data_IF_004493304147
#
_entry.id   IF_004493304147
#
_cell.length_a   1.000
_cell.length_b   1.000
_cell.length_c   1.000
_cell.angle_alpha   90.00
_cell.angle_beta   90.00
_cell.angle_gamma   90.00
#
_symmetry.space_group_name_H-M   'P 1'
#
loop_
_entity.id
_entity.type
_entity.pdbx_description
1 polymer ?
#
# COMPACT_ATOMS: atom_id res chain seq x y z
N UNK A 1 25.26 -6.24 6.38
CA UNK A 1 23.74 -7.58 5.64
C UNK A 1 22.97 -6.49 4.83
N UNK A 2 22.80 -6.87 3.64
CA UNK A 2 22.38 -5.99 2.51
C UNK A 2 20.58 -6.74 2.89
N UNK A 3 20.16 -5.20 1.77
CA UNK A 3 18.33 -6.04 1.72
C UNK A 3 17.99 -7.45 0.88
N UNK A 4 18.93 -7.76 -0.05
CA UNK A 4 18.67 -8.84 -1.11
C UNK A 4 19.04 -10.17 0.12
N UNK A 5 20.05 -9.82 0.86
CA UNK A 5 20.42 -10.93 1.69
C UNK A 5 18.81 -11.07 2.85
N UNK A 6 17.92 -10.16 3.12
CA UNK A 6 16.68 -10.26 4.37
C UNK A 6 15.73 -10.88 2.93
N UNK A 7 15.85 -10.16 1.90
CA UNK A 7 14.71 -10.61 1.15
C UNK A 7 15.14 -12.03 0.77
N UNK A 8 16.19 -12.92 0.57
CA UNK A 8 16.62 -14.29 0.63
C UNK A 8 16.46 -15.05 1.44
N UNK A 9 16.21 -14.17 2.97
CA UNK A 9 15.72 -15.37 4.00
C UNK A 9 14.20 -14.98 4.22
N UNK A 10 13.54 -14.77 3.58
CA UNK A 10 12.26 -14.77 3.47
C UNK A 10 11.61 -13.50 4.82
N UNK A 11 12.00 -12.09 4.63
CA UNK A 11 11.67 -11.47 4.76
C UNK A 11 10.60 -10.63 4.08
N UNK A 12 9.63 -9.84 4.85
CA UNK A 12 8.17 -9.17 4.80
C UNK A 12 9.44 -8.22 3.86
N UNK A 13 8.45 -7.21 2.58
CA UNK A 13 9.37 -5.92 2.18
C UNK A 13 7.71 -5.40 2.46
N UNK A 14 7.80 -4.29 2.72
CA UNK A 14 6.50 -3.35 3.23
C UNK A 14 7.07 -2.26 1.74
N UNK A 15 6.11 -1.68 1.09
CA UNK A 15 6.21 -0.78 0.07
C UNK A 15 5.55 0.51 0.47
N UNK A 16 5.25 1.49 1.00
CA UNK A 16 4.38 2.36 1.78
C UNK A 16 4.64 3.53 1.16
N UNK A 17 3.32 3.98 0.47
CA UNK A 17 3.22 5.20 0.01
C UNK A 17 2.11 6.31 1.19
N UNK A 18 2.22 7.64 1.51
CA UNK A 18 1.27 8.57 2.10
C UNK A 18 0.50 9.29 1.05
N UNK A 19 -0.86 9.20 0.78
CA UNK A 19 -1.47 10.02 -0.25
C UNK A 19 -2.25 10.65 0.42
N UNK A 20 -2.94 11.67 -0.84
CA UNK A 20 -3.60 13.06 0.32
C UNK A 20 -5.15 12.66 0.12
N UNK A 21 -5.50 11.60 -1.02
CA UNK A 21 -6.85 11.06 -1.21
C UNK A 21 -6.95 9.99 -1.91
N UNK A 22 -8.14 9.00 -2.06
CA UNK A 22 -8.40 7.71 -2.91
C UNK A 22 -7.77 7.96 -4.40
N UNK A 23 -7.73 8.44 -5.23
CA UNK A 23 -7.28 8.71 -6.27
C UNK A 23 -5.93 8.68 -6.29
N UNK A 24 -4.97 9.56 -5.36
CA UNK A 24 -3.98 9.48 -5.97
C UNK A 24 -3.08 8.08 -5.00
N UNK A 25 -3.78 7.33 -4.04
CA UNK A 25 -3.51 6.12 -3.66
C UNK A 25 -3.72 5.17 -4.78
N UNK A 26 -5.12 5.30 -5.85
CA UNK A 26 -4.69 3.81 -7.03
C UNK A 26 -3.61 4.58 -8.02
N UNK A 27 -3.78 5.77 -8.10
CA UNK A 27 -2.56 5.94 -9.44
C UNK A 27 -1.02 6.20 -8.60
N UNK A 28 -0.93 5.72 -7.54
CA UNK A 28 0.76 5.12 -7.03
C UNK A 28 0.75 3.66 -6.97
N UNK A 29 -0.76 2.93 -6.96
CA UNK A 29 -0.61 1.68 -6.79
C UNK A 29 -0.74 0.85 -8.20
N UNK A 30 -1.10 1.83 -9.32
CA UNK A 30 -1.32 1.45 -10.66
C UNK A 30 -0.23 1.10 -11.10
N UNK A 31 0.57 1.26 -10.98
CA UNK A 31 2.47 0.17 -11.56
C UNK A 31 2.18 -0.50 -11.01
N UNK A 32 1.82 -1.35 -10.13
CA UNK A 32 2.01 -2.46 -9.46
C UNK A 32 0.59 -3.00 -9.11
N UNK A 33 -0.60 -3.04 -10.38
CA UNK A 33 -0.95 -3.87 -10.15
C UNK A 33 -1.01 -5.19 -10.86
N UNK A 34 -0.07 -5.29 -11.82
CA UNK A 34 0.79 -6.67 -12.31
C UNK A 34 0.96 -7.75 -11.03
N UNK A 35 1.67 -7.20 -10.15
CA UNK A 35 1.49 -7.85 -9.19
C UNK A 35 0.69 -8.95 -7.74
N UNK A 36 -0.61 -8.51 -8.30
CA UNK A 36 -2.11 -8.52 -7.79
C UNK A 36 -3.12 -7.88 -7.95
N UNK A 37 -4.12 -8.33 -7.13
CA UNK A 37 -5.53 -7.19 -6.83
C UNK A 37 -5.10 -6.26 -6.02
N UNK A 38 -5.90 -5.05 -6.36
CA UNK A 38 -6.33 -3.61 -5.18
C UNK A 38 -6.90 -4.43 -4.27
N UNK A 39 -6.25 -4.24 -2.76
CA UNK A 39 -7.78 -4.97 -1.55
C UNK A 39 -7.66 -3.26 -0.93
N UNK A 40 -8.82 -2.89 -0.63
CA UNK A 40 -8.70 -1.98 0.04
C UNK A 40 -9.35 -2.00 2.00
N UNK A 41 -8.91 -1.60 2.53
CA UNK A 41 -9.03 -1.63 4.09
C UNK A 41 -9.02 -0.40 4.66
N UNK A 42 -9.62 -0.41 5.86
CA UNK A 42 -10.17 1.03 6.18
C UNK A 42 -10.13 0.81 8.44
N UNK A 43 -9.55 1.81 8.81
CA UNK A 43 -9.46 1.56 10.22
C UNK A 43 -9.50 3.41 10.54
N UNK A 44 -10.98 3.63 11.49
CA UNK A 44 -11.08 5.21 11.94
C UNK A 44 -11.14 6.34 10.26
N UNK A 45 -10.53 7.19 10.75
CA UNK A 45 -10.44 8.15 9.54
C UNK A 45 -9.27 7.64 8.63
N UNK A 46 -8.22 6.78 8.46
CA UNK A 46 -7.42 6.20 7.86
C UNK A 46 -7.88 4.88 6.65
N UNK A 47 -7.56 4.97 5.31
CA UNK A 47 -8.54 4.36 4.72
C UNK A 47 -6.76 3.69 3.44
N UNK A 48 -6.33 2.82 3.40
CA UNK A 48 -5.16 2.02 2.26
C UNK A 48 -5.70 0.93 1.55
N UNK A 49 -5.68 1.87 0.60
CA UNK A 49 -5.19 0.22 -0.81
C UNK A 49 -4.03 -0.69 -1.13
N UNK A 50 -4.02 -1.78 -0.93
CA UNK A 50 -3.01 -2.74 -0.43
C UNK A 50 -2.74 -3.65 -1.78
N UNK A 51 -2.05 -4.05 -2.18
CA UNK A 51 -0.97 -5.57 -3.24
C UNK A 51 -0.33 -6.36 -2.57
N UNK A 52 -0.93 -7.60 -2.36
CA UNK A 52 0.08 -8.17 -1.97
C UNK A 52 0.72 -9.12 -2.75
N UNK A 53 1.96 -9.51 -2.90
CA UNK A 53 2.62 -10.75 -3.66
C UNK A 53 3.83 -11.69 -3.11
N UNK A 54 3.46 -12.56 -2.69
CA UNK A 54 4.70 -13.20 -1.49
C UNK A 54 4.72 -12.88 -0.34
N UNK A 55 5.69 -12.51 -0.44
CA UNK A 55 6.86 -11.80 0.82
C UNK A 55 7.05 -10.10 0.76
N UNK A 56 6.47 -9.81 -0.54
CA UNK A 56 6.13 -8.11 -0.51
C UNK A 56 4.33 -7.22 -0.62
N UNK A 57 4.71 -6.38 0.07
CA UNK A 57 3.43 -5.68 -0.25
C UNK A 57 3.32 -4.12 -0.10
N UNK A 58 2.70 -3.70 -1.66
CA UNK A 58 2.13 -2.27 -1.41
C UNK A 58 1.34 -1.89 -0.91
N UNK A 59 1.67 -0.95 -0.38
CA UNK A 59 0.76 -0.29 0.42
C UNK A 59 -0.25 1.46 0.69
N UNK A 60 -0.57 2.09 0.09
CA UNK A 60 -0.85 3.80 -0.27
C UNK A 60 -2.51 3.67 0.71
N UNK A 61 -1.81 4.44 1.68
CA UNK A 61 -2.38 5.58 3.03
C UNK A 61 -2.89 6.44 2.27
N UNK A 62 -4.43 6.74 2.56
CA UNK A 62 -4.96 7.98 2.23
C UNK A 62 -5.78 8.30 4.12
N UNK A 63 -5.81 9.22 4.17
CA UNK A 63 -7.24 9.92 4.72
C UNK A 63 -8.64 10.63 4.37
N UNK A 64 -9.92 10.02 5.04
CA UNK A 64 -10.55 10.53 4.94
C UNK A 64 -11.55 11.40 5.72
N UNK A 65 -11.16 12.73 5.32
CA UNK A 65 -11.52 13.90 6.06
C UNK A 65 -12.75 13.53 6.22
N UNK A 66 -13.54 14.02 7.55
CA UNK A 66 -14.76 14.04 7.97
C UNK A 66 -15.09 15.29 7.05
N UNK A 67 -16.34 15.07 6.68
CA UNK A 67 -16.73 16.11 5.26
C UNK A 67 -17.45 17.06 6.51
N UNK A 68 -16.58 17.99 6.99
CA UNK A 68 -17.65 18.91 7.63
C UNK A 68 -17.99 20.54 6.39
N UNK A 69 -18.93 20.35 5.98
CA UNK A 69 -19.84 21.30 5.14
C UNK A 69 -20.74 20.60 4.64
#
# INVERSE_FOLDING_TARGET
MKVEDLIAQGAKVEVSFYCENLKEAEEKLKQYKNFGRIEMESYGITQWLKISYGNIEFIAYYEVGESND
#
